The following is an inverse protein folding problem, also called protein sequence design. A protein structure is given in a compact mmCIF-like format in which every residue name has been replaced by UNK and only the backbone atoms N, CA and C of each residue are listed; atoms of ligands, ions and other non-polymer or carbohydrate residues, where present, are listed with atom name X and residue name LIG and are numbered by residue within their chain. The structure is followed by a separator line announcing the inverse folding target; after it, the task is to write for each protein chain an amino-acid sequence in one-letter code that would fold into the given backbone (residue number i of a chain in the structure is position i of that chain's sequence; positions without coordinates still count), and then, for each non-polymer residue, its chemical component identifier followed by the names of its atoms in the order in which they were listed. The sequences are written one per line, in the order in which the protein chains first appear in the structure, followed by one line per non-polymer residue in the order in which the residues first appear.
data_IF_013664728656
#
_entry.id   IF_013664728656
#
_cell.length_a   1.000
_cell.length_b   1.000
_cell.length_c   1.000
_cell.angle_alpha   90.00
_cell.angle_beta   90.00
_cell.angle_gamma   90.00
#
_symmetry.space_group_name_H-M   'P 1'
#
loop_
_entity.id
_entity.type
_entity.pdbx_description
1 polymer ?
#
# COMPACT_ATOMS: atom_id res chain seq x y z
N UNK A 1 14.23 11.32 -18.39
CA UNK A 1 13.24 12.13 -17.34
C UNK A 1 13.33 11.05 -16.09
N UNK A 2 12.73 9.55 -16.47
CA UNK A 2 13.08 8.84 -15.37
C UNK A 2 14.49 7.88 -14.69
N UNK A 3 15.00 8.49 -15.50
CA UNK A 3 16.47 8.04 -15.62
C UNK A 3 17.16 9.11 -14.52
N UNK A 4 16.91 10.54 -15.04
CA UNK A 4 17.55 11.57 -14.14
C UNK A 4 17.28 11.94 -12.79
N UNK A 5 15.62 11.45 -12.15
CA UNK A 5 15.45 11.16 -11.17
C UNK A 5 15.87 10.21 -10.14
N UNK A 6 16.49 8.97 -10.97
CA UNK A 6 17.05 8.25 -10.17
C UNK A 6 18.16 8.59 -9.55
N UNK A 7 18.97 8.88 -10.87
CA UNK A 7 20.37 9.44 -10.52
C UNK A 7 20.51 10.85 -9.35
N UNK A 8 19.49 11.31 -9.22
CA UNK A 8 19.37 12.28 -8.62
C UNK A 8 19.30 11.63 -6.39
N UNK A 9 18.28 10.86 -6.97
CA UNK A 9 17.91 9.79 -5.65
C UNK A 9 19.34 8.91 -5.44
N UNK A 10 20.46 8.76 -6.45
CA UNK A 10 21.36 8.12 -6.17
C UNK A 10 22.29 8.67 -5.35
N UNK A 11 22.15 10.54 -5.64
CA UNK A 11 23.08 11.47 -5.21
C UNK A 11 22.80 11.82 -4.11
N UNK A 12 20.95 11.84 -3.71
CA UNK A 12 21.41 12.00 -2.51
C UNK A 12 21.44 11.16 -0.96
N UNK A 13 21.26 9.59 -1.76
CA UNK A 13 21.65 8.82 -0.90
C UNK A 13 22.98 8.37 -0.36
N UNK A 14 23.79 8.91 -1.55
CA UNK A 14 25.12 9.32 -1.01
C UNK A 14 25.50 9.91 -0.34
N UNK A 15 25.16 11.55 -0.34
CA UNK A 15 25.16 12.49 0.68
C UNK A 15 24.64 12.27 2.36
N UNK A 16 23.91 11.74 2.10
CA UNK A 16 23.10 11.07 3.93
C UNK A 16 24.15 10.14 3.95
N UNK A 17 23.78 8.68 3.47
CA UNK A 17 24.99 8.37 3.69
C UNK A 17 26.40 8.57 4.40
N UNK A 18 27.11 9.48 3.81
CA UNK A 18 28.20 9.84 3.65
C UNK A 18 28.20 11.04 5.52
N UNK A 19 27.16 11.73 5.70
CA UNK A 19 26.97 12.80 6.39
C UNK A 19 26.67 11.44 7.84
N UNK A 20 25.77 10.57 7.63
CA UNK A 20 25.08 9.90 9.03
C UNK A 20 26.44 9.12 9.75
N UNK A 21 27.25 8.54 8.15
CA UNK A 21 28.83 7.79 8.84
C UNK A 21 29.39 8.86 9.39
N UNK A 22 29.88 10.51 9.09
CA UNK A 22 30.42 11.45 9.91
C UNK A 22 29.93 11.78 11.14
N UNK A 23 28.64 11.04 11.74
CA UNK A 23 27.90 11.48 13.11
C UNK A 23 26.63 12.42 12.98
N UNK A 24 26.40 13.21 11.65
CA UNK A 24 25.94 13.88 11.34
C UNK A 24 24.30 13.45 11.10
N UNK A 25 23.84 13.25 12.19
CA UNK A 25 22.72 12.70 12.31
C UNK A 25 21.44 13.53 11.95
N UNK A 26 21.38 14.38 11.71
CA UNK A 26 20.31 16.14 11.10
C UNK A 26 20.20 15.42 9.72
N UNK A 27 21.25 15.01 8.89
CA UNK A 27 20.92 14.41 7.67
C UNK A 27 19.50 13.86 7.28
N UNK A 28 19.46 12.97 8.09
CA UNK A 28 18.06 12.51 7.61
C UNK A 28 16.80 13.45 7.75
N UNK A 29 16.89 14.33 8.11
CA UNK A 29 15.63 15.66 8.10
C UNK A 29 15.07 15.64 6.50
N UNK A 30 16.25 15.72 5.67
CA UNK A 30 16.01 15.36 4.28
C UNK A 30 14.80 14.74 3.80
N UNK A 31 15.45 13.37 4.22
CA UNK A 31 14.18 12.23 3.79
C UNK A 31 13.03 12.70 4.33
N UNK A 32 13.15 12.88 5.71
CA UNK A 32 11.51 13.28 6.53
C UNK A 32 10.54 13.90 6.27
N UNK A 33 11.37 15.34 5.30
CA UNK A 33 10.29 16.25 5.25
C UNK A 33 10.07 15.68 3.36
N UNK A 34 10.86 14.81 2.78
CA UNK A 34 10.35 14.46 1.37
C UNK A 34 9.19 13.55 1.64
N UNK A 35 9.70 12.71 2.58
CA UNK A 35 8.72 11.39 2.71
C UNK A 35 8.11 10.74 3.24
N UNK A 36 7.60 11.40 4.67
CA UNK A 36 7.32 11.31 5.86
C UNK A 36 5.53 11.17 5.48
N UNK A 37 5.14 12.69 4.73
CA UNK A 37 3.59 12.64 4.87
C UNK A 37 3.02 11.35 3.68
N UNK A 38 3.97 10.85 2.92
CA UNK A 38 3.89 9.47 2.18
C UNK A 38 3.52 8.49 2.86
N UNK A 39 5.00 8.31 3.56
CA UNK A 39 4.97 7.17 4.85
C UNK A 39 4.14 6.49 5.88
N UNK A 40 3.09 8.07 6.83
CA UNK A 40 2.41 7.87 7.60
C UNK A 40 0.84 7.72 6.84
N UNK A 41 0.62 8.14 5.36
CA UNK A 41 -0.58 8.01 4.92
C UNK A 41 -0.35 6.36 4.78
N UNK A 42 0.54 5.50 4.01
CA UNK A 42 1.31 3.94 3.52
C UNK A 42 0.80 3.30 5.03
N UNK A 43 1.71 3.35 6.24
CA UNK A 43 1.51 2.96 7.39
C UNK A 43 0.15 2.95 7.96
N UNK A 44 -0.48 4.04 7.99
CA UNK A 44 -1.90 3.83 8.43
C UNK A 44 -2.63 2.94 7.99
N UNK A 45 -2.46 2.73 6.03
CA UNK A 45 -3.03 1.97 5.70
C UNK A 45 -2.76 0.43 5.45
N UNK A 46 -2.02 -0.03 6.32
CA UNK A 46 -1.35 -1.32 6.34
C UNK A 46 -1.31 -2.06 7.92
N UNK A 47 -0.69 -1.45 8.84
CA UNK A 47 -0.51 -1.16 10.59
C UNK A 47 -2.49 -1.52 11.02
N UNK A 48 -2.98 -2.64 10.99
CA UNK A 48 -3.85 -3.43 12.36
C UNK A 48 -4.46 -2.22 12.87
N UNK A 49 -3.28 -2.07 13.89
CA UNK A 49 -3.55 -0.89 15.05
C UNK A 49 -3.24 0.82 14.18
N UNK A 50 -3.92 1.72 13.76
CA UNK A 50 -3.22 2.44 13.19
C UNK A 50 -3.06 3.22 14.01
N UNK A 51 -3.80 3.60 15.27
CA UNK A 51 -3.40 4.58 16.29
C UNK A 51 -1.70 4.28 16.43
N UNK A 52 -1.17 3.20 16.35
CA UNK A 52 0.72 2.93 16.55
C UNK A 52 1.31 3.13 15.13
N UNK A 53 0.63 3.44 14.17
CA UNK A 53 1.17 3.72 12.89
C UNK A 53 2.76 4.91 12.96
N UNK A 54 2.60 5.71 14.22
CA UNK A 54 3.35 6.84 14.42
C UNK A 54 4.48 6.35 15.21
N UNK A 55 4.16 5.25 16.07
CA UNK A 55 5.14 4.61 17.03
C UNK A 55 5.97 3.54 15.69
N UNK A 56 5.37 2.49 14.55
CA UNK A 56 6.19 1.77 13.81
C UNK A 56 6.64 3.12 12.85
N UNK A 57 6.76 4.04 12.50
CA UNK A 57 7.47 4.96 11.87
C UNK A 57 8.60 5.88 12.53
N UNK A 58 8.01 6.11 14.12
CA UNK A 58 9.41 6.57 14.52
C UNK A 58 10.32 5.40 14.83
N UNK A 59 9.97 4.53 15.11
CA UNK A 59 11.30 3.31 15.16
C UNK A 59 11.57 3.18 13.46
N UNK A 60 11.47 3.21 12.67
CA UNK A 60 11.58 2.91 11.10
C UNK A 60 12.59 4.31 10.96
N UNK A 61 12.62 5.70 11.52
CA UNK A 61 12.94 6.58 10.69
C UNK A 61 14.52 6.54 12.16
N UNK A 62 14.47 5.91 13.10
CA UNK A 62 15.36 5.84 14.08
C UNK A 62 16.64 5.15 13.79
N UNK A 63 15.94 3.78 13.14
CA UNK A 63 16.51 2.54 12.12
C UNK A 63 17.43 3.50 11.45
N UNK A 64 17.08 3.94 10.46
CA UNK A 64 17.78 4.67 9.21
C UNK A 64 18.92 5.91 9.68
N UNK A 65 18.70 6.34 11.10
CA UNK A 65 20.18 6.75 11.50
C UNK A 65 21.31 5.82 11.57
N UNK A 66 21.32 4.70 11.77
CA UNK A 66 22.33 3.63 11.32
C UNK A 66 23.37 3.64 10.18
N UNK A 67 22.69 4.67 9.31
CA UNK A 67 23.32 4.97 7.48
C UNK A 67 22.83 3.13 6.52
N UNK A 68 22.61 2.07 7.46
CA UNK A 68 22.76 0.73 6.42
C UNK A 68 21.94 0.88 5.25
N UNK A 69 20.46 1.38 5.35
CA UNK A 69 19.55 0.89 4.61
C UNK A 69 19.95 1.93 3.79
N UNK A 70 20.22 2.92 3.84
CA UNK A 70 20.51 4.51 2.98
C UNK A 70 21.50 4.18 1.85
N UNK A 71 22.83 3.57 2.91
CA UNK A 71 24.44 3.74 2.18
C UNK A 71 24.14 2.03 1.13
N UNK A 72 23.01 1.38 1.58
CA UNK A 72 22.74 0.17 0.83
C UNK A 72 22.10 0.44 -0.86
N UNK A 73 21.62 1.79 -0.79
CA UNK A 73 20.35 2.30 -1.90
C UNK A 73 22.03 2.61 -3.31
N UNK A 74 21.70 1.50 -4.23
CA UNK A 74 21.92 1.88 -5.49
C UNK A 74 20.99 1.89 -6.56
N UNK A 75 19.66 2.17 -6.74
CA UNK A 75 18.90 2.24 -7.90
C UNK A 75 18.60 1.43 -8.83
N UNK A 76 19.11 0.12 -7.94
CA UNK A 76 18.89 -1.26 -8.95
C UNK A 76 17.29 -0.78 -9.54
N UNK A 77 17.51 -1.65 -10.72
CA UNK A 77 16.66 -1.70 -11.38
C UNK A 77 15.45 -0.41 -11.70
N UNK A 78 16.08 0.88 -11.52
CA UNK A 78 15.59 2.02 -11.63
C UNK A 78 14.70 2.04 -10.36
N UNK A 79 15.06 1.55 -9.43
CA UNK A 79 13.85 2.13 -8.15
C UNK A 79 14.51 3.68 -7.37
N UNK A 80 12.95 3.55 -7.44
CA UNK A 80 13.49 5.14 -6.58
C UNK A 80 13.71 5.13 -4.89
N UNK A 81 14.26 6.07 -4.41
CA UNK A 81 14.71 5.82 -3.29
C UNK A 81 13.49 6.05 -2.07
N UNK A 82 12.82 6.46 -3.04
CA UNK A 82 11.31 6.56 -1.95
C UNK A 82 10.55 4.93 -2.08
N UNK A 83 10.73 4.71 -3.09
CA UNK A 83 10.26 2.76 -3.59
C UNK A 83 10.61 2.27 -2.50
N UNK A 84 12.15 1.96 -2.74
CA UNK A 84 13.12 1.06 -1.71
C UNK A 84 12.71 1.25 -0.87
N UNK A 85 12.96 2.55 0.16
CA UNK A 85 12.74 2.70 1.03
C UNK A 85 11.52 2.05 1.77
N UNK A 86 10.20 2.30 1.19
CA UNK A 86 8.67 1.73 0.97
C UNK A 86 8.73 0.33 1.38
N UNK A 87 9.65 -0.36 0.45
CA UNK A 87 9.52 -2.07 0.94
C UNK A 87 10.31 -2.57 1.82
N UNK A 88 10.93 -1.65 2.69
CA UNK A 88 11.70 -1.94 4.09
C UNK A 88 10.41 -1.82 4.93
N UNK A 89 9.92 0.01 5.08
CA UNK A 89 8.71 -0.18 5.72
C UNK A 89 7.63 -0.87 5.79
N UNK A 90 6.99 -1.62 4.56
CA UNK A 90 6.46 -2.70 4.28
C UNK A 90 6.62 -3.78 4.95
N UNK A 91 7.76 -4.49 5.19
CA UNK A 91 8.57 -5.40 5.70
C UNK A 91 7.92 -5.33 7.12
N UNK A 92 8.56 -3.73 7.56
CA UNK A 92 8.66 -3.74 9.45
C UNK A 92 6.84 -3.80 9.50
N UNK A 93 6.19 -3.32 8.89
CA UNK A 93 4.85 -3.30 9.04
C UNK A 93 4.36 -4.42 9.82
N UNK A 94 4.93 -5.39 8.45
CA UNK A 94 4.19 -7.12 8.01
C UNK A 94 4.65 -7.67 9.51
N UNK A 95 5.93 -7.47 9.91
CA UNK A 95 6.63 -8.11 11.25
C UNK A 95 6.11 -7.66 12.37
N UNK A 96 6.16 -6.72 12.28
CA UNK A 96 4.73 -5.85 13.55
C UNK A 96 3.64 -6.70 13.34
N UNK A 97 2.82 -6.67 12.44
CA UNK A 97 1.34 -7.13 12.29
C UNK A 97 1.59 -9.02 12.68
N UNK A 98 3.38 -9.51 12.14
CA UNK A 98 2.81 -10.72 12.70
C UNK A 98 3.02 -11.01 13.88
N UNK A 99 3.94 -10.33 14.80
CA UNK A 99 3.61 -10.48 16.55
C UNK A 99 3.35 -10.49 17.01
N UNK A 100 2.02 -9.68 16.75
CA UNK A 100 0.50 -9.63 17.37
C UNK A 100 0.01 -11.04 17.36
N UNK A 101 -0.25 -11.51 16.53
CA UNK A 101 -0.35 -12.75 16.15
C UNK A 101 -0.05 -14.30 16.52
N UNK A 102 1.10 -14.27 17.81
CA UNK A 102 1.53 -15.05 18.45
C UNK A 102 1.77 -14.92 20.30
N UNK A 103 0.11 -13.97 20.27
CA UNK A 103 -0.37 -14.61 21.51
C UNK A 103 -1.15 -15.51 21.03
N UNK A 104 -1.27 -16.64 21.19
CA UNK A 104 -1.85 -18.04 21.43
C UNK A 104 -2.66 -18.16 22.45
N UNK A 105 -3.65 -17.53 22.71
CA UNK A 105 -4.50 -17.92 23.70
C UNK A 105 -5.62 -19.26 23.47
N UNK A 106 -4.93 -20.31 24.05
CA UNK A 106 -6.04 -21.82 23.71
C UNK A 106 -7.23 -21.54 24.69
N UNK A 107 -8.02 -20.49 24.13
CA UNK A 107 -9.85 -20.73 24.18
C UNK A 107 -10.17 -19.57 23.69
N UNK A 108 -10.74 -19.28 22.66
CA UNK A 108 -11.24 -17.79 22.14
C UNK A 108 -12.65 -18.86 21.70
N UNK A 109 -13.90 -17.68 21.61
CA UNK A 109 -15.66 -18.00 21.44
C UNK A 109 -15.67 -17.81 20.16
N UNK A 110 -16.34 -19.05 19.46
CA UNK A 110 -16.55 -18.47 18.17
C UNK A 110 -16.63 -17.08 17.20
N UNK A 111 -17.29 -16.23 17.94
CA UNK A 111 -17.12 -14.62 17.50
C UNK A 111 -15.71 -14.19 17.32
N UNK A 112 -14.50 -14.44 17.92
CA UNK A 112 -13.25 -14.41 17.46
C UNK A 112 -12.89 -15.00 16.43
N UNK A 113 -13.55 -16.11 15.79
CA UNK A 113 -13.16 -16.71 15.09
C UNK A 113 -13.38 -16.19 13.48
N UNK A 114 -14.59 -15.81 13.57
CA UNK A 114 -14.96 -14.51 12.69
C UNK A 114 -14.27 -13.43 12.15
N UNK A 115 -14.06 -13.14 13.43
CA UNK A 115 -13.50 -11.84 13.51
C UNK A 115 -11.70 -11.97 13.14
N UNK A 116 -11.43 -12.84 13.31
CA UNK A 116 -9.92 -13.54 12.62
C UNK A 116 -10.00 -13.51 11.15
N UNK A 117 -11.30 -14.09 10.60
CA UNK A 117 -11.34 -14.60 9.35
C UNK A 117 -11.64 -12.89 8.74
N UNK A 118 -12.06 -12.36 9.04
CA UNK A 118 -12.54 -10.66 8.33
C UNK A 118 -11.22 -10.56 8.30
N UNK A 119 -10.73 -10.08 9.21
CA UNK A 119 -9.34 -9.31 9.27
C UNK A 119 -8.32 -10.11 8.29
N UNK A 120 -8.15 -11.01 8.18
CA UNK A 120 -7.56 -11.95 7.07
C UNK A 120 -7.79 -12.29 5.73
N UNK A 121 -8.94 -11.95 5.40
CA UNK A 121 -9.86 -11.38 4.35
C UNK A 121 -9.08 -9.98 3.88
N UNK A 122 -9.61 -9.26 5.36
CA UNK A 122 -9.39 -7.31 4.77
C UNK A 122 -7.48 -7.59 4.31
N UNK A 123 -6.57 -8.64 4.84
CA UNK A 123 -5.10 -8.57 4.57
C UNK A 123 -5.26 -8.91 3.01
N UNK A 124 -5.66 -9.72 2.51
CA UNK A 124 -5.53 -9.85 1.38
C UNK A 124 -5.80 -9.35 0.32
N UNK A 125 -7.46 -8.60 0.41
CA UNK A 125 -7.52 -7.31 0.18
C UNK A 125 -6.83 -6.16 -0.03
N UNK A 126 -6.30 -5.82 0.85
CA UNK A 126 -5.33 -4.68 1.00
C UNK A 126 -3.87 -5.11 0.53
N UNK A 127 -3.50 -6.08 0.53
CA UNK A 127 -2.03 -6.32 -0.21
C UNK A 127 -2.95 -6.65 -1.93
N UNK A 128 -3.63 -7.22 -1.98
CA UNK A 128 -3.95 -6.89 -4.03
C UNK A 128 -4.16 -5.90 -4.55
N UNK A 129 -4.47 -4.92 -3.14
CA UNK A 129 -4.90 -3.43 -3.81
C UNK A 129 -3.72 -2.85 -4.17
N UNK A 130 -2.23 -2.95 -3.29
CA UNK A 130 -1.41 -2.26 -3.33
C UNK A 130 -0.56 -2.40 -4.65
N UNK A 131 -0.47 -4.22 -4.73
CA UNK A 131 -0.05 -4.63 -5.87
C UNK A 131 -0.46 -4.05 -7.07
N UNK A 132 -1.95 -4.07 -6.83
CA UNK A 132 -2.73 -3.57 -8.19
C UNK A 132 -2.00 -1.78 -8.46
N UNK A 133 -2.43 -1.01 -7.21
CA UNK A 133 -1.81 -0.14 -7.24
C UNK A 133 -0.24 0.33 -8.08
N UNK A 134 0.80 -0.72 -7.96
CA UNK A 134 1.81 -0.85 -8.66
C UNK A 134 1.73 -0.92 -9.65
N UNK A 135 0.38 -1.59 -10.42
CA UNK A 135 0.28 -1.69 -11.57
C UNK A 135 -0.40 -0.29 -12.49
N UNK A 136 -1.60 -0.08 -11.82
CA UNK A 136 -2.14 1.09 -11.93
C UNK A 136 -2.82 1.15 -11.40
N UNK A 137 -2.81 2.59 -10.57
CA UNK A 137 -3.23 3.65 -9.54
C UNK A 137 -4.73 3.59 -9.99
N UNK A 138 -5.06 3.92 -10.82
CA UNK A 138 -6.53 4.39 -11.19
C UNK A 138 -7.35 2.50 -11.00
N UNK A 139 -7.09 1.62 -11.54
CA UNK A 139 -7.85 0.40 -11.52
C UNK A 139 -8.06 0.02 -10.01
N UNK A 140 -6.50 0.15 -8.98
CA UNK A 140 -6.63 0.52 -7.69
C UNK A 140 -7.60 0.95 -6.51
N UNK A 141 -7.70 2.36 -7.34
CA UNK A 141 -9.08 3.06 -6.45
C UNK A 141 -10.16 3.07 -6.94
N UNK A 142 -10.55 2.60 -8.60
CA UNK A 142 -11.93 2.02 -8.65
C UNK A 142 -12.34 0.76 -7.54
N UNK A 143 -11.69 -0.17 -7.32
CA UNK A 143 -11.85 -1.20 -6.86
C UNK A 143 -12.17 -1.55 -5.53
N UNK A 144 -10.84 -0.23 -5.15
CA UNK A 144 -11.17 0.26 -3.48
C UNK A 144 -12.76 0.98 -3.23
N UNK A 145 -12.87 1.72 -4.19
CA UNK A 145 -14.48 2.54 -3.95
C UNK A 145 -15.24 1.44 -4.49
N UNK A 146 -15.24 0.24 -4.52
CA UNK A 146 -16.33 -0.68 -4.91
C UNK A 146 -16.10 -1.56 -3.43
N UNK A 147 -15.37 -2.08 -2.86
CA UNK A 147 -14.92 -2.54 -1.70
C UNK A 147 -15.86 -1.88 -0.99
N UNK A 148 -15.89 -0.34 -1.10
CA UNK A 148 -16.30 0.96 0.33
C UNK A 148 -17.66 0.61 0.18
N UNK A 149 -18.09 -0.03 -1.31
CA UNK A 149 -20.08 0.16 -1.26
C UNK A 149 -20.31 1.09 -2.66
N UNK A 150 -20.01 1.30 -2.79
CA UNK A 150 -19.81 2.66 -3.84
C UNK A 150 -20.80 1.98 -5.34
N UNK A 151 -21.78 2.32 -5.45
CA UNK A 151 -22.27 2.46 -7.12
C UNK A 151 -21.44 2.95 -8.26
N UNK A 152 -21.74 2.42 -9.36
CA UNK A 152 -20.72 2.61 -10.49
C UNK A 152 -20.92 4.31 -10.70
N UNK A 153 -21.72 5.09 -10.62
CA UNK A 153 -22.57 6.60 -10.16
C UNK A 153 -21.86 7.15 -9.39
N UNK A 154 -21.87 6.62 -8.02
CA UNK A 154 -21.20 7.65 -7.35
C UNK A 154 -19.68 8.05 -7.36
N UNK A 155 -18.76 6.35 -7.89
CA UNK A 155 -17.66 6.72 -8.28
C UNK A 155 -17.05 7.10 -9.45
N UNK A 156 -18.28 7.89 -10.67
CA UNK A 156 -18.01 8.54 -11.63
C UNK A 156 -18.12 9.78 -11.08
N UNK A 157 -19.11 10.57 -10.30
CA UNK A 157 -19.36 11.87 -9.56
C UNK A 157 -17.89 12.04 -8.75
N UNK A 158 -17.35 11.09 -7.73
CA UNK A 158 -15.86 11.12 -6.79
C UNK A 158 -15.01 11.40 -7.90
N UNK A 159 -14.70 11.19 -8.97
CA UNK A 159 -13.83 11.35 -10.11
C UNK A 159 -13.77 12.79 -11.15
N UNK A 160 -14.95 13.26 -10.80
CA UNK A 160 -15.26 14.47 -11.40
C UNK A 160 -15.33 15.51 -10.68
N UNK A 161 -15.22 15.71 -9.48
CA UNK A 161 -14.57 16.66 -8.45
C UNK A 161 -15.59 17.87 -8.42
N UNK A 162 -15.16 18.42 -9.57
CA UNK A 162 -15.92 19.94 -9.91
C UNK A 162 -16.46 20.12 -11.17
N UNK A 163 -17.04 18.47 -11.73
CA UNK A 163 -18.13 18.82 -12.88
C UNK A 163 -19.67 17.81 -13.18
N UNK A 164 -19.67 17.50 -11.59
CA UNK A 164 -20.78 16.58 -11.19
C UNK A 164 -22.02 17.28 -11.35
N UNK A 165 -22.14 18.81 -11.79
CA UNK A 165 -23.18 19.11 -12.25
C UNK A 165 -23.50 18.59 -13.34
N UNK A 166 -22.72 18.20 -14.62
CA UNK A 166 -23.24 18.17 -15.87
C UNK A 166 -23.50 16.50 -15.68
N UNK A 167 -24.95 15.98 -15.88
CA UNK A 167 -25.76 14.66 -16.04
C UNK A 167 -24.79 14.14 -16.68
N UNK A 168 -24.79 14.46 -18.08
CA UNK A 168 -24.49 13.92 -19.24
C UNK A 168 -22.93 13.53 -18.71
N UNK A 169 -21.90 14.08 -18.28
CA UNK A 169 -20.26 13.76 -18.04
C UNK A 169 -20.61 12.51 -17.03
N UNK A 170 -21.52 12.59 -16.03
CA UNK A 170 -21.78 11.81 -15.11
C UNK A 170 -22.19 10.26 -15.62
N UNK A 171 -23.06 10.18 -16.55
CA UNK A 171 -23.56 8.93 -17.47
C UNK A 171 -22.34 8.80 -18.05
N UNK A 172 -21.76 9.52 -19.09
CA UNK A 172 -21.05 9.04 -19.59
C UNK A 172 -19.42 8.28 -18.86
N UNK A 173 -19.44 8.88 -17.70
CA UNK A 173 -18.02 8.20 -16.74
C UNK A 173 -18.79 7.08 -16.57
N UNK A 174 -19.83 7.25 -15.93
CA UNK A 174 -20.70 5.72 -15.47
C UNK A 174 -20.29 4.16 -16.30
N UNK A 175 -20.56 4.70 -17.10
CA UNK A 175 -20.39 3.67 -18.62
C UNK A 175 -18.76 3.38 -18.85
N UNK A 176 -17.82 4.40 -18.70
CA UNK A 176 -16.86 4.13 -18.59
C UNK A 176 -15.64 3.34 -17.57
N UNK A 177 -16.38 3.94 -16.43
CA UNK A 177 -15.87 2.82 -15.29
C UNK A 177 -16.41 1.40 -15.69
N UNK A 178 -18.01 1.54 -15.52
CA UNK A 178 -18.83 0.07 -15.98
C UNK A 178 -18.12 -1.05 -16.89
N UNK A 179 -17.37 -0.23 -17.84
CA UNK A 179 -16.78 -1.21 -19.27
C UNK A 179 -15.62 -1.33 -18.58
N UNK A 180 -14.74 -0.05 -17.70
CA UNK A 180 -13.09 -0.88 -17.11
C UNK A 180 -13.40 -1.92 -16.47
N UNK A 181 -14.39 -1.91 -15.70
CA UNK A 181 -15.02 -3.06 -14.25
C UNK A 181 -14.62 -4.46 -15.16
N UNK A 182 -15.33 -4.43 -15.75
CA UNK A 182 -16.41 -5.47 -16.36
C UNK A 182 -15.06 -6.46 -17.62
N UNK A 183 -14.51 -5.79 -18.21
CA UNK A 183 -13.69 -6.29 -19.17
C UNK A 183 -13.19 -7.47 -18.97
N UNK A 184 -13.70 -8.27 -19.57
CA UNK A 184 -12.89 -9.72 -19.58
C UNK A 184 -11.27 -9.62 -19.71
N UNK A 185 -10.23 -10.49 -18.96
CA UNK A 185 -9.01 -10.29 -18.30
C UNK A 185 -8.31 -9.22 -18.66
N UNK A 186 -8.98 -8.05 -18.68
CA UNK A 186 -7.90 -6.57 -19.10
C UNK A 186 -8.59 -5.62 -18.20
N UNK A 187 -10.31 -5.74 -17.59
CA UNK A 187 -10.55 -5.09 -16.46
C UNK A 187 -10.44 -4.89 -15.34
N UNK A 188 -10.49 -3.91 -14.55
CA UNK A 188 -9.89 -3.61 -12.93
C UNK A 188 -10.25 -4.82 -12.23
N UNK A 189 -11.43 -5.54 -12.58
CA UNK A 189 -11.13 -6.90 -11.29
C UNK A 189 -10.81 -7.86 -11.52
N UNK A 190 -10.88 -8.18 -13.19
CA UNK A 190 -10.33 -9.44 -13.76
C UNK A 190 -8.47 -9.43 -13.14
N UNK A 191 -7.92 -8.33 -13.23
CA UNK A 191 -6.51 -7.77 -12.62
C UNK A 191 -6.60 -8.09 -11.26
N UNK A 192 -7.71 -7.26 -10.25
CA UNK A 192 -7.19 -7.09 -9.00
C UNK A 192 -7.52 -8.91 -8.61
N UNK A 193 -8.88 -9.54 -9.20
CA UNK A 193 -8.90 -11.44 -8.79
C UNK A 193 -7.35 -11.99 -9.47
N UNK A 194 -7.18 -11.97 -10.16
CA UNK A 194 -5.68 -12.47 -10.69
C UNK A 194 -4.35 -12.43 -9.92
N UNK A 195 -4.35 -11.16 -9.01
CA UNK A 195 -3.21 -10.45 -8.14
C UNK A 195 -3.60 -11.15 -6.90
N UNK A 196 -5.33 -11.17 -6.26
CA UNK A 196 -6.03 -11.85 -5.17
C UNK A 196 -5.70 -13.08 -5.06
N UNK A 197 -5.65 -13.60 -6.12
CA UNK A 197 -5.51 -15.20 -6.23
C UNK A 197 -4.12 -15.89 -5.94
N UNK A 198 -2.98 -14.64 -6.59
CA UNK A 198 -1.50 -15.02 -6.43
C UNK A 198 -1.17 -14.80 -4.83
N UNK A 199 -1.95 -13.97 -4.04
CA UNK A 199 -1.43 -13.26 -2.75
C UNK A 199 -2.23 -14.14 -1.95
N UNK A 200 -3.45 -14.85 -2.53
CA UNK A 200 -3.98 -16.08 -1.61
C UNK A 200 -3.00 -17.28 -1.68
N UNK A 201 -2.79 -18.00 -2.74
CA UNK A 201 -2.14 -19.09 -2.77
C UNK A 201 -0.64 -18.79 -2.19
N UNK A 202 0.20 -17.70 -2.00
CA UNK A 202 1.18 -17.39 -1.04
C UNK A 202 0.77 -17.47 0.46
N UNK A 203 -0.44 -17.73 0.60
CA UNK A 203 -1.00 -18.19 2.08
C UNK A 203 -1.66 -18.98 2.64
N UNK A 204 -1.87 -20.11 1.39
CA UNK A 204 -2.12 -21.33 1.40
C UNK A 204 -3.94 -21.24 1.68
N UNK A 205 -4.48 -20.08 0.89
CA UNK A 205 -5.99 -19.86 0.96
C UNK A 205 -6.49 -20.56 -0.39
N UNK A 206 -7.97 -20.71 -0.28
CA UNK A 206 -8.68 -21.39 -1.55
C UNK A 206 -9.25 -20.35 -1.97
N UNK A 207 -10.22 -20.09 -2.86
CA UNK A 207 -10.79 -18.89 -3.26
C UNK A 207 -12.64 -19.27 -2.40
N UNK A 208 -12.55 -20.35 -2.21
CA UNK A 208 -14.19 -20.71 -1.09
C UNK A 208 -13.50 -19.96 0.63
N UNK A 209 -12.55 -19.45 0.70
CA UNK A 209 -12.66 -18.91 2.01
C UNK A 209 -12.82 -17.98 2.01
N UNK A 210 -13.03 -17.21 0.75
CA UNK A 210 -13.18 -15.38 0.67
C UNK A 210 -14.81 -15.88 0.37
N UNK A 211 -15.61 -16.35 0.22
CA UNK A 211 -17.07 -16.78 -0.11
C UNK A 211 -17.86 -16.81 1.95
N UNK A 212 -17.87 -15.91 2.71
CA UNK A 212 -18.31 -16.25 3.73
C UNK A 212 -18.87 -14.72 3.77
N UNK A 213 -19.75 -14.04 2.99
CA UNK A 213 -21.03 -13.11 3.64
C UNK A 213 -22.02 -13.19 2.39
#
# INVERSE_FOLDING_TARGET
MLKDKVKNDIVLAQSICKALRSGNKESIEKLYYLYHRFFISFTRKLLYEMNKAEDVLSEFWTELLNAKAICAYEGKHNASLRGYLTKILKWRIIDKNRKKKIVTTPNLPPESENRTKKERQRRLINESLLTLGEISQRDADLVRMKYEGLTYKEMAEQELTDKASDRQAVERRTDAIKKQFTRPQTGSMARFSLILNRVMAGYGWEPADLRTY
#
